data_IF_667694331595
#
_entry.id   IF_667694331595
#
_cell.length_a   1.000
_cell.length_b   1.000
_cell.length_c   1.000
_cell.angle_alpha   90.00
_cell.angle_beta   90.00
_cell.angle_gamma   90.00
#
_symmetry.space_group_name_H-M   'P 1'
#
loop_
_entity.id
_entity.type
_entity.pdbx_description
1 polymer ?
#
# COMPACT_ATOMS: atom_id res chain seq x y z
N UNK A 1 -14.90 12.25 -9.29
CA UNK A 1 -15.51 11.39 -7.94
C UNK A 1 -14.02 11.06 -7.36
N UNK A 2 -14.23 11.56 -6.01
CA UNK A 2 -13.21 10.68 -5.09
C UNK A 2 -13.50 9.25 -4.56
N UNK A 3 -12.76 8.41 -4.33
CA UNK A 3 -13.43 7.18 -3.46
C UNK A 3 -12.22 7.22 -2.11
N UNK A 4 -12.75 7.15 -1.90
CA UNK A 4 -12.45 6.82 -0.22
C UNK A 4 -12.25 5.00 0.02
N UNK A 5 -10.72 4.43 0.60
CA UNK A 5 -10.65 3.25 0.43
C UNK A 5 -9.80 3.22 2.05
N UNK A 6 -10.67 2.12 2.90
CA UNK A 6 -10.08 1.61 4.27
C UNK A 6 -9.76 0.12 4.10
N UNK A 7 -8.67 -0.42 4.75
CA UNK A 7 -7.89 -1.25 5.03
C UNK A 7 -6.69 -1.77 5.03
N UNK A 8 -5.84 -2.75 5.36
CA UNK A 8 -4.54 -3.35 5.79
C UNK A 8 -3.78 -2.55 4.73
N UNK A 9 -3.01 -1.79 5.79
CA UNK A 9 -1.36 -1.26 5.06
C UNK A 9 -0.45 -2.00 5.81
N UNK A 10 0.45 -3.09 5.04
CA UNK A 10 1.31 -4.16 5.90
C UNK A 10 2.26 -4.30 5.24
N UNK A 11 3.28 -4.55 6.25
CA UNK A 11 5.14 -5.23 5.33
C UNK A 11 5.02 -6.90 4.84
N UNK A 12 4.91 -7.49 3.87
CA UNK A 12 4.10 -8.79 3.23
C UNK A 12 5.64 -9.13 3.31
N UNK A 13 5.93 -10.67 3.52
CA UNK A 13 6.77 -11.59 3.37
C UNK A 13 6.20 -12.89 2.37
N UNK A 14 7.00 -12.30 1.21
CA UNK A 14 6.82 -13.44 -0.17
C UNK A 14 7.73 -14.29 -0.83
N UNK A 15 6.60 -15.87 -0.42
CA UNK A 15 8.15 -16.92 -0.89
C UNK A 15 7.05 -17.67 -1.79
N UNK A 16 8.02 -17.73 -3.43
CA UNK A 16 7.71 -18.39 -4.10
C UNK A 16 9.29 -19.45 -4.36
N UNK A 17 8.90 -20.57 -5.67
CA UNK A 17 9.66 -21.31 -5.83
C UNK A 17 10.89 -20.89 -6.21
N UNK A 18 10.82 -19.49 -6.64
CA UNK A 18 11.99 -18.68 -7.51
C UNK A 18 12.92 -17.84 -6.80
N UNK A 19 12.31 -18.12 -5.28
CA UNK A 19 13.21 -17.05 -4.38
C UNK A 19 11.98 -15.98 -3.31
N UNK A 20 12.67 -15.18 -2.55
CA UNK A 20 12.01 -14.75 -1.49
C UNK A 20 12.35 -13.15 -1.34
N UNK A 21 11.37 -12.33 -0.92
CA UNK A 21 11.22 -11.53 -0.37
C UNK A 21 10.95 -10.57 0.62
N UNK A 22 11.57 -9.69 1.77
CA UNK A 22 10.84 -9.66 2.85
C UNK A 22 10.75 -8.30 3.08
N UNK A 23 9.55 -8.01 3.87
CA UNK A 23 9.27 -6.97 4.07
C UNK A 23 9.03 -5.86 3.23
N UNK A 24 7.93 -6.07 2.29
CA UNK A 24 7.72 -5.55 0.82
C UNK A 24 6.20 -4.94 1.48
N UNK A 25 6.30 -3.41 0.69
CA UNK A 25 4.95 -3.15 1.37
C UNK A 25 3.90 -3.36 0.43
N UNK A 26 2.71 -3.91 1.04
CA UNK A 26 1.72 -4.97 0.56
C UNK A 26 0.09 -4.79 1.35
N UNK A 27 -0.56 -5.02 1.56
CA UNK A 27 -1.85 -4.89 2.31
C UNK A 27 -3.23 -4.26 0.83
N UNK A 28 -4.12 -4.97 1.45
CA UNK A 28 -5.59 -4.62 0.41
C UNK A 28 -5.89 -3.19 0.23
N UNK A 29 -5.58 -2.42 1.15
CA UNK A 29 -5.59 -1.13 0.72
C UNK A 29 -4.65 -0.59 -0.23
N UNK A 30 -3.29 -0.76 0.14
CA UNK A 30 -2.27 -0.34 -1.11
C UNK A 30 -2.59 -0.60 -2.58
N UNK A 31 -2.60 -2.07 -2.68
CA UNK A 31 -3.03 -2.43 -3.76
C UNK A 31 -4.53 -1.89 -4.34
N UNK A 32 -5.48 -1.69 -3.73
CA UNK A 32 -6.68 -1.28 -4.14
C UNK A 32 -6.48 0.48 -4.33
N UNK A 33 -5.49 1.00 -3.50
CA UNK A 33 -5.19 2.08 -3.79
C UNK A 33 -4.61 2.70 -4.97
N UNK A 34 -3.34 1.94 -5.42
CA UNK A 34 -2.86 2.28 -6.70
C UNK A 34 -3.35 1.65 -7.82
N UNK A 35 -4.23 0.65 -7.67
CA UNK A 35 -5.01 0.58 -8.57
C UNK A 35 -6.14 1.54 -8.72
N UNK A 36 -7.00 2.14 -7.70
CA UNK A 36 -7.67 3.00 -8.42
C UNK A 36 -7.23 4.54 -8.51
N UNK A 37 -6.17 4.47 -8.31
CA UNK A 37 -5.53 6.06 -8.98
C UNK A 37 -5.64 6.20 -10.39
N UNK A 38 -5.56 5.35 -11.45
CA UNK A 38 -5.54 4.87 -12.82
C UNK A 38 -6.89 5.61 -13.38
N UNK A 39 -7.86 5.73 -11.94
CA UNK A 39 -9.03 5.93 -13.02
C UNK A 39 -9.51 7.06 -12.04
N UNK A 40 -9.60 7.61 -10.92
CA UNK A 40 -9.91 8.20 -9.75
C UNK A 40 -9.06 8.88 -8.93
N UNK A 41 -9.46 10.02 -8.07
CA UNK A 41 -8.74 10.15 -6.98
C UNK A 41 -9.00 9.98 -5.56
N UNK A 42 -8.01 9.29 -5.30
CA UNK A 42 -8.18 7.63 -3.96
C UNK A 42 -7.94 8.99 -2.81
N UNK A 43 -8.49 9.16 -1.96
CA UNK A 43 -8.35 9.64 -0.06
C UNK A 43 -8.36 7.91 0.48
N UNK A 44 -7.11 7.83 0.74
CA UNK A 44 -6.89 6.27 2.06
C UNK A 44 -6.61 6.80 3.06
N UNK A 45 -7.11 6.09 3.93
CA UNK A 45 -7.45 5.76 5.56
C UNK A 45 -6.85 4.70 5.96
N UNK A 46 -5.67 4.20 6.35
CA UNK A 46 -5.41 3.39 7.41
C UNK A 46 -4.39 3.71 8.36
N UNK A 47 -4.08 2.68 9.28
CA UNK A 47 -2.85 2.46 10.40
C UNK A 47 -2.27 2.05 10.13
N UNK A 48 -0.27 2.59 10.40
CA UNK A 48 0.72 1.84 10.45
C UNK A 48 1.51 2.10 12.02
N UNK A 49 2.21 1.24 11.98
CA UNK A 49 3.10 0.94 13.08
C UNK A 49 4.09 2.23 13.32
N UNK A 50 5.03 2.33 14.21
CA UNK A 50 6.09 3.31 14.71
C UNK A 50 7.54 2.38 13.69
N UNK A 51 7.07 1.38 13.53
CA UNK A 51 8.14 0.44 12.48
C UNK A 51 8.11 0.67 11.03
N UNK A 52 6.85 1.17 10.16
CA UNK A 52 6.37 1.66 9.01
C UNK A 52 7.56 2.60 8.27
N UNK A 53 8.40 1.87 7.49
CA UNK A 53 9.31 2.78 6.99
C UNK A 53 8.79 3.60 6.13
N UNK A 54 9.22 5.60 6.21
CA UNK A 54 8.87 6.16 6.09
C UNK A 54 8.90 6.65 4.22
N UNK A 55 10.07 5.76 3.54
CA UNK A 55 9.76 5.89 2.34
C UNK A 55 8.59 5.30 1.56
N UNK A 56 8.29 3.95 2.34
CA UNK A 56 7.06 3.60 1.77
C UNK A 56 5.74 4.34 1.43
N UNK A 57 5.44 5.99 2.27
CA UNK A 57 4.71 6.62 1.98
C UNK A 57 4.66 7.55 0.62
N UNK A 58 5.69 7.56 -0.03
CA UNK A 58 6.08 7.86 -0.94
C UNK A 58 5.22 7.69 -2.15
N UNK A 59 4.71 6.64 -2.03
CA UNK A 59 4.06 6.30 -3.65
C UNK A 59 2.38 6.66 -3.53
N UNK A 60 2.24 6.70 -1.94
CA UNK A 60 0.63 7.58 -1.33
C UNK A 60 1.03 9.18 -2.02
N UNK A 61 1.46 9.98 -1.93
CA UNK A 61 2.08 11.27 -2.20
C UNK A 61 2.51 11.63 -3.66
N UNK A 62 2.21 10.78 -4.35
CA UNK A 62 2.58 10.60 -5.91
C UNK A 62 1.13 10.62 -6.39
N UNK A 63 1.08 11.76 -7.20
CA UNK A 63 0.08 12.14 -8.17
C UNK A 63 -0.78 11.29 -9.07
#
# INVERSE_FOLDING_TARGET
>A
MKVLIVGSIALDTIETPAGKVIEVLGGAAVYSSIACSFFSKVLLVGVVGEDFPSHHEEIFRQK
#
